data_IF_342046044343
#
_entry.id   IF_342046044343
#
_cell.length_a   1.000
_cell.length_b   1.000
_cell.length_c   1.000
_cell.angle_alpha   90.00
_cell.angle_beta   90.00
_cell.angle_gamma   90.00
#
_symmetry.space_group_name_H-M   'P 1'
#
loop_
_entity.id
_entity.type
_entity.pdbx_description
1 polymer ?
#
# COMPACT_ATOMS: atom_id res chain seq x y z
N UNK A 1 -11.74 -2.59 5.44
CA UNK A 1 -10.53 -3.63 5.42
C UNK A 1 -10.87 -2.89 3.51
N UNK A 2 -9.59 -3.40 2.73
CA UNK A 2 -10.38 -3.22 1.11
C UNK A 2 -9.97 -5.03 0.88
N UNK A 3 -10.58 -5.33 -0.53
CA UNK A 3 -10.25 -6.84 -0.98
C UNK A 3 -10.47 -6.59 -2.53
N UNK A 4 -9.38 -7.19 -2.71
CA UNK A 4 -8.49 -7.69 -4.13
C UNK A 4 -8.67 -8.49 -4.70
N UNK A 5 -9.26 -8.75 -5.86
CA UNK A 5 -8.89 -9.85 -7.06
C UNK A 5 -8.38 -10.21 -7.46
N UNK A 6 -7.34 -10.94 -7.01
CA UNK A 6 -6.08 -10.60 -7.94
C UNK A 6 -5.62 -12.17 -9.09
N UNK A 7 -5.61 -12.13 -10.65
CA UNK A 7 -5.33 -13.43 -11.62
C UNK A 7 -4.02 -14.13 -11.00
N UNK A 8 -3.43 -15.19 -10.84
CA UNK A 8 -2.14 -15.66 -10.76
C UNK A 8 -1.60 -15.57 -12.11
N UNK A 9 -2.53 -16.04 -13.29
CA UNK A 9 -2.18 -16.08 -14.33
C UNK A 9 -1.42 -14.39 -15.11
N UNK A 10 -2.14 -13.73 -14.74
CA UNK A 10 -1.80 -12.07 -15.08
C UNK A 10 -0.55 -11.36 -14.36
N UNK A 11 -0.68 -11.59 -12.57
CA UNK A 11 0.13 -11.15 -11.89
C UNK A 11 0.31 -12.31 -10.50
N UNK A 12 1.93 -13.81 -11.16
CA UNK A 12 2.15 -14.71 -10.58
C UNK A 12 2.94 -14.11 -9.29
N UNK A 13 3.16 -12.80 -8.95
CA UNK A 13 4.33 -12.62 -7.89
C UNK A 13 3.66 -11.95 -6.76
N UNK A 14 2.05 -11.27 -7.08
CA UNK A 14 1.66 -10.20 -6.47
C UNK A 14 1.39 -10.97 -4.71
N UNK A 15 1.09 -11.84 -4.76
CA UNK A 15 0.86 -13.07 -3.63
C UNK A 15 1.57 -12.98 -2.79
N UNK A 16 2.86 -13.68 -3.67
CA UNK A 16 4.10 -14.17 -2.90
C UNK A 16 5.08 -12.54 -2.38
N UNK A 17 5.30 -11.75 -3.11
CA UNK A 17 5.76 -10.73 -2.53
C UNK A 17 5.21 -10.02 -1.53
N UNK A 18 3.39 -9.78 -1.50
CA UNK A 18 2.91 -9.26 -0.30
C UNK A 18 2.95 -9.90 0.26
N UNK A 19 3.23 -11.37 0.54
CA UNK A 19 3.31 -12.05 1.95
C UNK A 19 4.48 -12.29 2.45
N UNK A 20 5.70 -11.75 1.25
CA UNK A 20 7.36 -11.66 2.39
C UNK A 20 7.61 -10.28 2.94
N UNK A 21 6.55 -9.32 2.66
CA UNK A 21 6.76 -8.14 3.50
C UNK A 21 5.69 -7.85 4.24
N UNK A 22 4.71 -8.91 4.21
CA UNK A 22 4.04 -9.16 5.47
C UNK A 22 3.97 -10.38 6.50
N UNK A 23 5.20 -10.58 6.54
CA UNK A 23 5.90 -11.94 7.39
C UNK A 23 6.71 -11.21 8.06
N UNK A 24 6.72 -11.61 9.93
CA UNK A 24 8.11 -11.27 10.43
C UNK A 24 9.27 -11.94 9.88
N UNK A 25 10.53 -11.59 9.65
CA UNK A 25 10.92 -10.51 10.43
C UNK A 25 10.69 -8.81 9.16
N UNK A 26 10.10 -9.08 8.39
CA UNK A 26 10.27 -7.90 7.71
C UNK A 26 9.22 -6.61 7.88
N UNK A 27 8.13 -7.90 8.13
CA UNK A 27 6.83 -6.90 8.46
C UNK A 27 6.77 -6.01 10.26
N UNK A 28 8.12 -6.23 10.68
CA UNK A 28 8.53 -5.54 11.76
C UNK A 28 9.53 -4.22 11.62
N UNK A 29 10.22 -4.30 10.47
CA UNK A 29 11.04 -3.45 9.96
C UNK A 29 10.25 -2.07 9.77
N UNK A 30 10.71 -0.77 10.84
CA UNK A 30 9.45 0.80 10.61
C UNK A 30 9.70 0.61 9.50
N UNK A 31 10.76 0.35 8.53
CA UNK A 31 11.48 0.99 7.26
C UNK A 31 10.25 0.25 5.86
N UNK A 32 9.54 -0.67 6.51
CA UNK A 32 8.55 -1.44 5.33
C UNK A 32 7.27 -0.62 5.30
N UNK A 33 7.46 0.09 4.61
CA UNK A 33 6.13 1.14 3.58
C UNK A 33 5.63 -0.05 2.78
N UNK A 34 5.36 -1.23 3.39
CA UNK A 34 4.52 -2.03 1.93
C UNK A 34 3.00 -2.48 2.66
N UNK A 35 2.03 -1.97 1.87
CA UNK A 35 0.53 -2.39 2.60
C UNK A 35 0.60 -3.60 2.77
N UNK A 36 0.36 -4.18 4.39
CA UNK A 36 0.35 -5.51 4.92
C UNK A 36 -1.29 -5.89 4.45
N UNK A 37 -0.71 -7.44 4.09
CA UNK A 37 -1.60 -8.65 3.90
C UNK A 37 -1.82 -9.14 4.88
N UNK A 38 -3.29 -8.95 5.21
CA UNK A 38 -4.22 -9.04 6.30
C UNK A 38 -4.20 -11.10 6.27
N UNK A 39 -4.87 -11.35 5.26
CA UNK A 39 -5.19 -12.70 4.52
C UNK A 39 -5.16 -13.08 2.99
N UNK A 40 -4.89 -14.05 2.67
CA UNK A 40 -4.90 -14.25 1.21
C UNK A 40 -6.28 -15.33 1.45
N UNK A 41 -6.98 -15.43 0.57
CA UNK A 41 -8.06 -16.65 0.89
C UNK A 41 -7.84 -16.98 -0.76
N UNK A 42 -8.33 -18.14 -1.35
CA UNK A 42 -8.38 -19.13 -2.39
C UNK A 42 -9.98 -18.53 -2.86
N UNK A 43 -10.20 -17.94 -4.46
CA UNK A 43 -11.37 -17.74 -4.88
C UNK A 43 -12.44 -19.10 -5.01
N UNK A 44 -13.44 -19.11 -4.35
CA UNK A 44 -13.86 -20.54 -4.35
C UNK A 44 -14.49 -20.99 -6.25
N UNK A 45 -14.82 -20.39 -7.13
CA UNK A 45 -14.69 -20.75 -7.80
C UNK A 45 -14.00 -20.12 -9.07
N UNK A 46 -12.87 -20.06 -8.67
CA UNK A 46 -11.41 -19.49 -9.53
C UNK A 46 -10.36 -20.05 -9.12
N UNK A 47 -9.93 -21.64 -9.34
CA UNK A 47 -8.22 -21.34 -8.64
C UNK A 47 -7.13 -21.15 -9.18
N UNK A 48 -7.37 -20.33 -10.13
CA UNK A 48 -6.41 -19.39 -10.67
C UNK A 48 -6.36 -17.88 -10.03
N UNK A 49 -7.11 -17.41 -9.26
CA UNK A 49 -8.12 -16.22 -8.93
C UNK A 49 -7.21 -16.53 -7.57
N UNK A 50 -6.93 -15.18 -6.75
CA UNK A 50 -6.62 -15.09 -4.89
C UNK A 50 -7.50 -14.19 -4.49
N UNK A 51 -8.14 -13.97 -3.32
CA UNK A 51 -9.03 -12.47 -3.01
C UNK A 51 -7.59 -12.05 -1.65
N UNK A 52 -7.07 -11.11 -1.72
CA UNK A 52 -6.05 -10.50 -1.05
C UNK A 52 -6.93 -9.56 0.07
N UNK A 53 -7.00 -9.32 1.61
CA UNK A 53 -7.47 -9.13 2.22
C UNK A 53 -6.56 -7.88 3.04
N UNK A 54 -6.26 -6.50 2.79
CA UNK A 54 -6.15 -5.77 3.68
C UNK A 54 -6.45 -4.65 4.15
N UNK A 55 -5.88 -3.93 4.72
CA UNK A 55 -6.40 -2.71 5.82
C UNK A 55 -7.12 -1.58 4.40
N UNK A 56 -7.94 -1.16 5.40
CA UNK A 56 -8.70 0.34 4.38
C UNK A 56 -7.92 1.36 4.46
N UNK A 57 -7.35 1.73 3.39
CA UNK A 57 -6.13 3.07 3.14
C UNK A 57 -7.12 3.49 2.30
N UNK A 58 -6.46 5.14 2.30
CA UNK A 58 -6.74 6.86 1.36
C UNK A 58 -5.26 6.30 0.11
N UNK A 59 -6.31 6.86 -0.61
CA UNK A 59 -4.89 7.75 -1.60
C UNK A 59 -4.51 8.64 -0.83
N UNK A 60 -2.45 9.02 -0.89
CA UNK A 60 -2.00 9.80 -0.49
C UNK A 60 -2.35 11.03 -1.00
N UNK A 61 -2.90 10.94 -2.27
CA UNK A 61 -3.03 12.65 -2.46
C UNK A 61 -4.72 12.61 -1.92
N UNK A 62 -5.36 12.64 -1.31
CA UNK A 62 -7.03 12.52 -1.11
C UNK A 62 -6.64 12.77 1.17
N UNK A 63 -7.13 13.99 1.32
CA UNK A 63 -7.87 14.93 0.92
C UNK A 63 -6.10 15.54 0.14
N UNK A 64 -6.12 16.57 -0.39
CA UNK A 64 -4.97 17.21 -1.52
C UNK A 64 -3.94 17.31 0.00
N UNK A 65 -2.58 17.66 -0.42
CA UNK A 65 -1.75 18.30 0.38
C UNK A 65 -2.07 19.72 0.77
N UNK A 66 -2.15 19.93 2.25
CA UNK A 66 -2.33 21.82 2.72
C UNK A 66 -0.70 22.13 2.55
N UNK A 67 0.62 21.83 2.34
CA UNK A 67 2.19 22.67 2.39
C UNK A 67 2.73 21.37 2.02
N UNK A 68 3.96 22.01 1.31
CA UNK A 68 4.87 21.57 0.85
C UNK A 68 5.77 20.49 1.94
N UNK A 69 5.64 20.64 3.23
CA UNK A 69 6.32 19.87 4.57
C UNK A 69 5.57 18.40 4.54
N UNK A 70 4.12 18.06 4.13
CA UNK A 70 3.60 17.36 3.80
C UNK A 70 3.91 15.99 2.84
N UNK A 71 4.15 16.65 1.27
CA UNK A 71 4.57 16.34 0.25
C UNK A 71 6.09 15.96 0.77
N UNK A 72 7.08 16.71 1.46
CA UNK A 72 8.16 16.42 1.62
C UNK A 72 8.35 15.25 2.56
N UNK A 73 7.36 14.68 3.46
CA UNK A 73 6.95 13.71 4.46
C UNK A 73 6.63 12.87 3.65
N UNK A 74 5.86 12.94 2.81
CA UNK A 74 5.26 11.61 1.81
C UNK A 74 6.06 10.97 1.24
N UNK A 75 7.31 11.58 0.55
CA UNK A 75 8.34 11.41 -0.51
C UNK A 75 9.46 10.79 0.28
N UNK A 76 9.43 11.34 1.66
CA UNK A 76 10.61 10.78 2.75
C UNK A 76 10.57 9.32 2.95
N UNK A 77 9.11 8.84 3.45
CA UNK A 77 8.31 7.78 3.43
C UNK A 77 8.45 6.83 2.38
N UNK A 78 8.22 7.71 0.98
CA UNK A 78 8.15 6.41 -0.04
C UNK A 78 9.81 5.87 -0.35
N UNK A 79 10.53 6.74 -0.62
CA UNK A 79 11.83 6.46 -0.53
C UNK A 79 12.22 5.47 0.56
N UNK A 80 12.17 5.66 1.70
CA UNK A 80 12.78 4.72 3.00
C UNK A 80 11.94 3.50 2.32
N UNK A 81 10.63 3.29 1.83
CA UNK A 81 9.82 2.09 1.68
C UNK A 81 10.90 1.15 0.28
N UNK A 82 11.01 2.31 -0.68
CA UNK A 82 11.51 2.04 -1.98
C UNK A 82 13.51 1.46 -1.53
N UNK A 83 13.41 1.93 -0.61
CA UNK A 83 15.00 1.54 -0.07
C UNK A 83 14.67 0.16 0.26
N UNK A 84 14.15 0.19 1.14
CA UNK A 84 13.95 -1.19 1.88
C UNK A 84 13.35 -2.46 1.33
N UNK A 85 12.64 -2.25 0.19
CA UNK A 85 12.48 -3.54 -0.71
C UNK A 85 13.28 -3.93 -1.58
N UNK A 86 14.24 -2.60 -2.31
CA UNK A 86 15.58 -2.87 -3.12
C UNK A 86 16.63 -3.41 -1.79
N UNK A 87 17.06 -3.19 -0.56
CA UNK A 87 17.70 -4.25 0.40
C UNK A 87 16.74 -5.47 0.53
N UNK A 88 16.05 -5.82 -0.04
CA UNK A 88 15.31 -7.68 0.05
C UNK A 88 15.45 -7.55 -1.31
N UNK A 89 16.10 -7.42 -2.48
CA UNK A 89 15.54 -7.36 -3.95
C UNK A 89 14.56 -7.60 -4.22
N UNK A 90 14.08 -6.56 -3.84
CA UNK A 90 12.84 -6.25 -4.84
C UNK A 90 12.61 -5.20 -5.52
N UNK A 91 12.24 -4.95 -6.61
CA UNK A 91 11.95 -3.88 -7.31
C UNK A 91 10.41 -3.71 -7.37
N UNK A 92 9.71 -2.82 -7.10
CA UNK A 92 8.50 -2.17 -7.18
C UNK A 92 7.37 -2.53 -8.36
N UNK A 93 8.35 -1.57 -9.38
CA UNK A 93 8.09 -1.37 -11.00
C UNK A 93 6.72 -1.02 -11.50
N UNK A 94 6.38 -0.16 -10.65
CA UNK A 94 4.76 0.47 -10.28
C UNK A 94 4.59 1.21 -9.67
N UNK A 95 5.70 2.26 -8.70
CA UNK A 95 5.30 3.26 -8.12
C UNK A 95 4.60 4.38 -8.24
N UNK A 96 3.99 4.40 -9.40
CA UNK A 96 2.75 5.83 -9.10
C UNK A 96 2.06 5.88 -8.33
N UNK A 97 1.18 7.42 -8.80
CA UNK A 97 0.48 8.20 -7.43
C UNK A 97 -0.67 7.19 -7.31
N UNK A 98 -0.95 5.91 -7.82
CA UNK A 98 -2.69 5.64 -7.59
C UNK A 98 -1.81 4.48 -6.64
N UNK A 99 -0.69 3.64 -6.57
CA UNK A 99 -0.38 2.36 -5.72
C UNK A 99 0.85 3.63 -4.41
N UNK A 100 0.28 5.11 -4.03
CA UNK A 100 0.81 5.29 -2.86
C UNK A 100 -0.45 5.59 -2.08
N UNK A 101 -0.64 4.91 -1.09
CA UNK A 101 -1.55 5.02 0.16
C UNK A 101 -1.53 5.74 0.89
N UNK A 102 -2.11 6.27 2.39
CA UNK A 102 -2.14 6.75 3.71
C UNK A 102 -3.13 5.59 4.56
N UNK A 103 -2.49 5.78 5.73
CA UNK A 103 -3.51 5.29 6.83
C UNK A 103 -3.99 6.56 6.99
N UNK A 104 -5.42 6.33 6.62
CA UNK A 104 -6.34 7.46 6.75
C UNK A 104 -7.20 7.22 8.35
N UNK A 105 -6.69 6.47 9.07
CA UNK A 105 -7.37 6.39 10.45
C UNK A 105 -7.19 8.04 11.81
N UNK A 106 -6.30 8.09 11.61
CA UNK A 106 -5.49 9.65 12.06
C UNK A 106 -6.50 10.69 11.44
N UNK A 107 -6.13 10.53 10.02
CA UNK A 107 -6.68 11.36 9.01
C UNK A 107 -8.07 12.29 9.40
N UNK A 108 -8.60 11.15 9.64
CA UNK A 108 -10.34 11.05 9.42
C UNK A 108 -10.53 10.62 10.58
N UNK A 109 -10.73 10.77 11.67
CA UNK A 109 -10.88 10.23 13.36
C UNK A 109 -12.46 9.59 13.30
N UNK A 110 -13.39 10.46 12.98
CA UNK A 110 -14.69 9.69 12.39
C UNK A 110 -14.90 8.73 11.30
N UNK A 111 -13.94 8.73 10.49
CA UNK A 111 -13.85 8.25 9.30
C UNK A 111 -14.62 8.69 8.27
N UNK A 112 -14.30 7.27 7.18
CA UNK A 112 -14.70 8.17 5.55
C UNK A 112 -15.51 6.64 5.02
N UNK A 113 -15.88 7.18 3.64
CA UNK A 113 -16.74 5.95 3.13
C UNK A 113 -15.27 5.11 2.05
N UNK A 114 -15.26 4.19 2.29
CA UNK A 114 -14.35 3.48 1.48
C UNK A 114 -14.63 3.91 0.36
N UNK A 115 -15.16 4.37 -1.14
CA UNK A 115 -15.43 3.96 -2.23
C UNK A 115 -15.23 5.69 -2.27
N UNK A 116 -15.67 6.55 -1.53
CA UNK A 116 -15.70 8.06 -1.98
C UNK A 116 -15.29 8.61 -0.74
N UNK A 117 -14.29 8.86 -0.22
CA UNK A 117 -13.51 9.72 0.75
C UNK A 117 -14.26 10.46 1.26
N UNK A 118 -14.67 11.45 0.67
CA UNK A 118 -14.99 12.52 0.94
C UNK A 118 -16.20 12.41 1.63
N UNK A 119 -16.79 11.63 1.76
CA UNK A 119 -17.62 11.66 2.38
C UNK A 119 -17.45 10.71 3.65
N UNK A 120 -18.98 10.92 4.54
CA UNK A 120 -18.58 10.73 5.73
C UNK A 120 -19.31 8.59 6.22
N UNK A 121 -18.99 7.54 7.27
CA UNK A 121 -19.06 6.71 7.02
C UNK A 121 -20.77 6.32 6.94
N UNK A 122 -21.64 7.56 7.16
CA UNK A 122 -23.05 7.49 7.15
C UNK A 122 -23.04 7.84 5.72
N UNK A 123 -22.68 8.25 4.91
CA UNK A 123 -23.25 8.75 3.22
C UNK A 123 -24.30 9.93 3.73
N UNK A 124 -24.28 10.71 4.65
CA UNK A 124 -25.08 11.93 5.12
C UNK A 124 -24.28 12.94 5.50
N UNK A 125 -22.95 13.52 5.10
CA UNK A 125 -22.56 14.41 4.98
C UNK A 125 -20.51 14.31 4.67
N UNK A 126 -19.80 15.76 4.83
CA UNK A 126 -18.84 15.60 3.99
C UNK A 126 -17.95 14.65 5.36
N UNK A 127 -16.88 13.84 4.83
CA UNK A 127 -15.63 13.32 5.74
C UNK A 127 -14.87 14.72 6.63
N UNK A 128 -14.84 14.60 7.76
CA UNK A 128 -14.13 15.53 8.34
C UNK A 128 -12.65 14.96 8.27
N UNK A 129 -11.89 15.55 8.25
CA UNK A 129 -10.30 15.42 8.69
C UNK A 129 -9.54 16.82 9.04
N UNK A 130 -8.54 16.31 9.57
CA UNK A 130 -7.47 17.23 9.91
C UNK A 130 -6.66 17.20 8.89
N UNK A 131 -5.46 18.04 9.55
CA UNK A 131 -4.02 18.03 8.40
C UNK A 131 -3.51 16.91 9.22
N UNK A 132 -2.37 16.68 8.11
CA UNK A 132 -1.58 15.79 8.14
C UNK A 132 -0.26 16.46 8.93
N UNK A 133 0.26 17.68 8.70
CA UNK A 133 0.99 18.09 9.96
C UNK A 133 0.35 17.57 11.35
N UNK A 134 -0.73 17.64 11.51
CA UNK A 134 -1.60 17.34 12.70
C UNK A 134 -0.99 15.69 13.49
N UNK A 135 -1.41 14.98 12.30
CA UNK A 135 -1.70 13.34 12.60
C UNK A 135 -0.59 12.89 11.94
N UNK A 136 0.50 12.77 11.09
CA UNK A 136 1.43 12.48 10.71
C UNK A 136 0.94 10.89 10.07
N UNK A 137 0.14 10.83 8.93
CA UNK A 137 -0.48 9.27 8.20
C UNK A 137 1.30 8.81 7.90
N UNK A 138 0.65 7.78 8.15
CA UNK A 138 1.96 6.48 7.80
C UNK A 138 1.17 6.24 5.70
N UNK A 139 2.52 6.25 5.29
CA UNK A 139 2.26 6.14 3.44
C UNK A 139 2.47 4.59 3.41
N UNK A 140 1.74 4.16 2.04
CA UNK A 140 2.42 2.39 1.53
C UNK A 140 2.32 2.56 0.10
N UNK A 141 3.42 1.99 -0.39
CA UNK A 141 3.09 1.08 -1.51
C UNK A 141 2.47 0.11 -1.40
N UNK A 142 1.31 -0.19 -2.71
CA UNK A 142 0.76 -0.98 -2.57
C UNK A 142 0.56 -1.46 -4.04
N UNK A 143 -0.28 -2.75 -4.87
CA UNK A 143 -0.13 -3.11 -5.53
C UNK A 143 1.40 -3.69 -6.66
N UNK A 144 1.50 -4.86 -5.99
CA UNK A 144 3.08 -5.54 -6.07
C UNK A 144 2.69 -6.42 -7.51
N UNK A 145 1.96 -6.22 -8.43
CA UNK A 145 1.18 -7.01 -10.02
C UNK A 145 2.16 -7.25 -10.57
N UNK A 146 3.06 -5.99 -10.95
CA UNK A 146 4.70 -5.89 -11.66
C UNK A 146 5.86 -5.85 -10.67
N UNK A 147 5.59 -6.02 -10.04
CA UNK A 147 6.79 -6.00 -8.86
C UNK A 147 7.70 -7.55 -9.04
N UNK A 148 9.14 -7.39 -9.00
CA UNK A 148 10.03 -8.41 -9.24
C UNK A 148 11.05 -8.79 -7.83
N UNK A 149 11.04 -9.72 -7.82
CA UNK A 149 12.27 -10.46 -6.86
C UNK A 149 13.58 -10.61 -7.52
N UNK A 150 14.24 -10.69 -7.35
CA UNK A 150 15.76 -10.71 -8.40
C UNK A 150 16.42 -11.59 -7.01
N UNK A 151 17.47 -12.16 -7.87
CA UNK A 151 18.62 -13.03 -7.06
C UNK A 151 20.09 -12.24 -7.12
N UNK A 152 20.37 -12.35 -6.20
CA UNK A 152 21.55 -11.07 -5.73
C UNK A 152 22.82 -11.97 -6.70
N UNK A 153 22.72 -13.88 -6.77
CA UNK A 153 24.47 -14.18 -7.29
C UNK A 153 24.01 -13.55 -8.82
N UNK A 154 22.93 -13.49 -9.50
CA UNK A 154 23.25 -13.16 -10.49
C UNK A 154 24.08 -11.97 -11.45
N UNK A 155 24.10 -10.91 -10.16
CA UNK A 155 24.28 -9.45 -10.06
C UNK A 155 23.33 -8.54 -10.99
N UNK A 156 23.87 -7.30 -11.50
CA UNK A 156 22.41 -6.35 -11.39
C UNK A 156 21.75 -6.62 -12.23
N UNK A 157 20.31 -6.57 -12.15
CA UNK A 157 19.58 -7.08 -13.52
C UNK A 157 19.64 -5.96 -14.22
N UNK A 158 19.64 -6.52 -15.81
CA UNK A 158 19.49 -5.61 -16.69
C UNK A 158 18.12 -5.25 -17.73
N UNK A 159 17.17 -5.54 -16.57
CA UNK A 159 15.77 -5.26 -17.22
C UNK A 159 15.06 -3.47 -16.80
#
# INVERSE_FOLDING_TARGET
>A
VMIKRVSRKIRPFEVEIGRLFSSSPLSEDPRNHCDPILEVLQDPKYLDEHIIVMPLVMLSTEPSFDTVGEVVDCFRQLFEGLSFMHANFVAHRDCGRFNIVQDARHLHPEGFHPVEPYINKTHHGLARYITRTECWPRYYLINFGLSRCYNPAVGPPLE
#
